data_IF_214574426920
#
_entry.id   IF_214574426920
#
_cell.length_a   1.000
_cell.length_b   1.000
_cell.length_c   1.000
_cell.angle_alpha   90.00
_cell.angle_beta   90.00
_cell.angle_gamma   90.00
#
_symmetry.space_group_name_H-M   'P 1'
#
loop_
_entity.id
_entity.type
_entity.pdbx_description
1 polymer ?
#
# COMPACT_ATOMS: atom_id res chain seq x y z
N UNK A 1 -37.95 8.44 -24.75
CA UNK A 1 -37.23 9.40 -24.43
C UNK A 1 -36.90 9.78 -23.12
N UNK A 2 -36.12 8.72 -22.08
CA UNK A 2 -35.85 8.45 -21.07
C UNK A 2 -34.74 9.31 -20.46
N UNK A 3 -34.91 10.70 -19.79
CA UNK A 3 -34.13 11.34 -19.11
C UNK A 3 -32.98 10.47 -18.24
N UNK A 4 -31.66 10.72 -18.99
CA UNK A 4 -30.66 9.93 -18.11
C UNK A 4 -29.30 11.19 -17.40
N UNK A 5 -30.47 10.83 -16.31
CA UNK A 5 -29.70 11.79 -15.32
C UNK A 5 -28.44 11.59 -15.13
N UNK A 6 -27.77 12.18 -15.34
CA UNK A 6 -26.47 11.89 -15.05
C UNK A 6 -25.90 12.39 -13.86
N UNK A 7 -26.09 11.53 -12.78
CA UNK A 7 -25.57 11.88 -11.26
C UNK A 7 -24.14 12.20 -11.27
N UNK A 8 -23.62 13.40 -11.46
CA UNK A 8 -22.22 13.60 -11.55
C UNK A 8 -22.08 12.93 -9.79
N UNK A 9 -20.47 12.14 -10.37
CA UNK A 9 -19.94 11.27 -9.21
C UNK A 9 -19.40 12.48 -7.82
N UNK A 10 -20.11 12.15 -6.40
CA UNK A 10 -20.28 12.45 -5.37
C UNK A 10 -18.44 12.55 -5.22
N UNK A 11 -18.16 14.11 -5.17
CA UNK A 11 -16.59 14.20 -4.64
C UNK A 11 -16.56 14.13 -3.09
N UNK A 12 -17.17 13.61 -2.40
CA UNK A 12 -17.73 13.46 -1.01
C UNK A 12 -16.54 11.98 -1.03
N UNK A 13 -15.40 12.10 0.13
CA UNK A 13 -14.83 11.34 0.16
C UNK A 13 -15.07 10.44 1.10
N UNK A 14 -15.90 8.70 1.35
CA UNK A 14 -16.72 7.84 2.38
C UNK A 14 -15.86 8.16 3.58
N UNK A 15 -16.99 8.29 4.50
CA UNK A 15 -16.69 8.56 6.17
C UNK A 15 -15.52 6.78 6.75
N UNK A 16 -14.24 7.46 7.14
CA UNK A 16 -13.57 6.37 8.30
C UNK A 16 -14.45 6.35 9.57
N UNK A 17 -15.25 4.92 9.26
CA UNK A 17 -16.30 4.68 10.57
C UNK A 17 -15.17 4.19 11.78
N UNK A 18 -13.90 4.05 11.24
CA UNK A 18 -12.52 3.00 11.90
C UNK A 18 -11.90 4.32 12.45
N UNK A 19 -11.75 5.28 11.81
CA UNK A 19 -11.12 6.38 12.85
C UNK A 19 -11.59 6.65 14.14
N UNK A 20 -12.37 6.76 14.96
CA UNK A 20 -12.96 6.78 16.06
C UNK A 20 -12.02 5.76 17.27
N UNK A 21 -11.50 5.05 16.50
CA UNK A 21 -11.09 3.47 17.20
C UNK A 21 -9.63 3.39 17.20
N UNK A 22 -9.29 3.82 15.54
CA UNK A 22 -7.86 4.26 15.60
C UNK A 22 -7.91 5.38 14.58
N UNK A 23 -7.06 5.93 15.03
CA UNK A 23 -6.95 7.54 14.59
C UNK A 23 -6.31 7.65 13.23
N UNK A 24 -5.83 8.37 12.20
CA UNK A 24 -4.98 9.01 11.26
C UNK A 24 -3.61 8.29 11.72
N UNK A 25 -3.06 8.66 12.86
CA UNK A 25 -1.49 8.25 13.02
C UNK A 25 -1.03 6.65 13.36
N UNK A 26 -2.36 6.55 14.19
CA UNK A 26 -2.20 4.81 14.33
C UNK A 26 -2.50 4.14 12.91
N UNK A 27 -3.36 4.37 11.91
CA UNK A 27 -3.49 3.61 10.70
C UNK A 27 -2.13 4.06 10.08
N UNK A 28 -1.29 5.36 9.70
CA UNK A 28 -0.23 5.05 9.15
C UNK A 28 0.51 3.66 9.58
N UNK A 29 1.17 4.98 11.03
CA UNK A 29 2.02 3.42 11.47
C UNK A 29 1.53 2.30 11.38
N UNK A 30 0.46 1.63 11.51
CA UNK A 30 -0.13 0.48 11.13
C UNK A 30 0.39 -0.44 9.75
N UNK A 31 0.25 0.92 8.32
CA UNK A 31 0.84 0.29 7.17
C UNK A 31 2.26 0.02 7.43
N UNK A 32 3.12 1.66 8.26
CA UNK A 32 4.59 1.37 8.02
C UNK A 32 5.06 0.17 8.67
N UNK A 33 4.45 -0.09 10.04
CA UNK A 33 5.13 -1.26 10.59
C UNK A 33 5.04 -2.61 9.84
N UNK A 34 3.79 -2.71 9.29
CA UNK A 34 3.17 -3.87 8.07
C UNK A 34 4.77 -3.76 7.31
N UNK A 35 4.85 -2.70 6.72
CA UNK A 35 6.17 -2.78 5.36
C UNK A 35 7.43 -2.94 6.18
N UNK A 36 7.49 -2.82 7.41
CA UNK A 36 9.08 -2.97 7.82
C UNK A 36 9.09 -4.22 8.21
N UNK A 37 7.85 -4.90 8.98
CA UNK A 37 8.09 -6.24 9.62
C UNK A 37 8.07 -7.24 8.09
N UNK A 38 7.49 -7.22 6.96
CA UNK A 38 7.62 -7.59 5.63
C UNK A 38 9.14 -7.66 5.36
N UNK A 39 9.20 -6.40 5.35
CA UNK A 39 11.13 -6.30 4.72
C UNK A 39 12.06 -6.92 5.54
N UNK A 40 11.94 -7.07 6.77
CA UNK A 40 12.56 -7.97 7.79
C UNK A 40 12.39 -9.68 7.57
N UNK A 41 11.39 -9.72 7.45
CA UNK A 41 10.68 -11.42 7.27
C UNK A 41 11.79 -11.92 5.78
N UNK A 42 11.13 -10.75 4.95
CA UNK A 42 11.90 -11.41 3.47
C UNK A 42 13.33 -11.52 3.79
N UNK A 43 14.13 -10.42 4.36
CA UNK A 43 15.55 -10.72 4.23
C UNK A 43 15.91 -11.98 5.42
N UNK A 44 14.89 -12.18 6.38
CA UNK A 44 15.33 -13.35 7.07
C UNK A 44 15.21 -14.17 6.53
N UNK A 45 14.14 -14.76 5.66
CA UNK A 45 13.74 -15.89 4.62
C UNK A 45 15.17 -16.02 3.94
N UNK A 46 15.75 -15.24 3.77
CA UNK A 46 17.27 -15.62 2.71
C UNK A 46 18.72 -15.85 3.71
N UNK A 47 18.57 -15.86 5.30
CA UNK A 47 19.82 -16.10 6.06
C UNK A 47 19.51 -17.83 5.87
N UNK A 48 21.08 -18.32 6.36
CA UNK A 48 21.43 -19.21 6.12
C UNK A 48 21.62 -20.23 7.91
N UNK A 49 21.30 -19.13 8.41
CA UNK A 49 21.44 -19.21 9.87
C UNK A 49 19.83 -19.58 10.41
N UNK A 50 19.35 -20.63 10.91
CA UNK A 50 18.24 -20.94 11.27
C UNK A 50 17.98 -20.53 12.48
N UNK A 51 19.28 -20.35 13.62
CA UNK A 51 18.76 -19.61 14.77
C UNK A 51 18.70 -18.08 14.87
N UNK A 52 19.49 -17.32 14.04
CA UNK A 52 18.90 -15.80 13.63
C UNK A 52 17.97 -16.18 12.86
N UNK A 53 17.22 -16.23 12.15
CA UNK A 53 15.92 -16.42 11.55
C UNK A 53 14.69 -16.54 12.78
N UNK A 54 15.08 -17.92 13.54
CA UNK A 54 14.08 -18.01 14.69
C UNK A 54 13.68 -16.47 15.51
N UNK A 55 15.13 -16.04 15.95
CA UNK A 55 15.59 -15.18 16.76
C UNK A 55 15.03 -13.76 16.25
N UNK A 56 15.14 -13.73 15.01
CA UNK A 56 14.59 -12.52 14.50
C UNK A 56 12.91 -12.38 13.96
N UNK A 57 12.19 -13.27 14.16
CA UNK A 57 10.96 -13.81 13.80
C UNK A 57 10.27 -13.54 15.31
N UNK A 58 10.67 -14.27 16.60
CA UNK A 58 10.25 -13.64 17.61
C UNK A 58 10.50 -12.06 18.00
N UNK A 59 11.37 -11.87 17.67
CA UNK A 59 11.89 -10.60 18.24
C UNK A 59 10.80 -9.26 17.53
N UNK A 60 10.45 -9.55 15.97
CA UNK A 60 9.29 -9.26 15.08
C UNK A 60 7.78 -9.72 16.34
N UNK A 61 7.59 -10.72 16.06
CA UNK A 61 6.29 -10.89 16.86
C UNK A 61 5.83 -10.29 18.27
N UNK A 62 7.17 -9.86 19.16
CA UNK A 62 6.88 -9.24 20.43
C UNK A 62 6.69 -7.88 20.23
N UNK A 63 7.27 -7.14 19.56
CA UNK A 63 7.51 -5.67 18.60
C UNK A 63 5.45 -5.63 18.23
N UNK A 64 5.23 -6.51 17.44
CA UNK A 64 3.99 -5.67 16.61
C UNK A 64 3.12 -6.47 17.76
N UNK A 65 3.35 -6.98 18.58
CA UNK A 65 1.81 -7.79 19.99
C UNK A 65 2.50 -6.54 20.50
N UNK A 66 3.63 -5.84 21.02
CA UNK A 66 3.24 -4.70 21.83
C UNK A 66 2.83 -3.56 21.55
N UNK A 67 2.86 -3.29 20.16
CA UNK A 67 2.52 -2.23 20.04
C UNK A 67 1.00 -1.82 19.82
N UNK A 68 0.20 -3.20 19.42
CA UNK A 68 -0.95 -3.80 19.60
C UNK A 68 -1.74 -3.41 21.12
N UNK A 69 -0.95 -4.11 21.35
CA UNK A 69 -1.35 -4.13 23.09
C UNK A 69 -0.98 -2.96 24.10
N UNK A 70 -0.60 -1.68 23.32
CA UNK A 70 -0.24 -0.84 23.74
C UNK A 70 -1.64 0.16 23.42
N UNK A 71 -2.69 -0.06 22.73
CA UNK A 71 -3.92 0.14 22.51
C UNK A 71 -4.49 0.29 23.96
N UNK A 72 -4.76 1.44 24.69
CA UNK A 72 -6.29 1.05 25.80
C UNK A 72 -7.77 0.66 25.77
N UNK A 73 -8.08 0.32 24.41
CA UNK A 73 -9.22 -0.67 24.87
C UNK A 73 -8.60 -1.88 23.74
N UNK A 74 -9.90 -2.63 24.20
CA UNK A 74 -9.99 -4.32 23.58
C UNK A 74 -10.11 -3.99 22.03
N UNK A 75 -10.88 -3.17 21.46
CA UNK A 75 -11.32 -2.61 19.99
C UNK A 75 -10.29 -2.22 19.40
N UNK A 76 -9.22 -0.98 19.88
CA UNK A 76 -8.52 -0.51 19.18
C UNK A 76 -7.25 -1.68 19.46
N UNK A 77 -7.14 -2.26 20.12
CA UNK A 77 -5.79 -3.16 19.96
C UNK A 77 -6.35 -4.11 19.15
N UNK A 78 -7.57 -4.85 19.09
CA UNK A 78 -7.90 -5.68 17.83
C UNK A 78 -7.45 -5.03 16.71
N UNK A 79 -8.37 -4.08 16.55
CA UNK A 79 -7.75 -2.89 14.78
C UNK A 79 -6.23 -2.83 14.93
N UNK A 80 -5.37 -2.27 15.95
CA UNK A 80 -4.19 -2.30 15.38
C UNK A 80 -3.63 -3.51 15.00
N UNK A 81 -4.08 -5.11 15.55
CA UNK A 81 -3.80 -5.71 15.10
C UNK A 81 -3.79 -6.51 13.57
N UNK A 82 -5.06 -6.59 13.34
CA UNK A 82 -6.15 -6.42 12.25
C UNK A 82 -5.21 -5.82 11.27
N UNK A 83 -5.46 -4.33 10.99
CA UNK A 83 -4.38 -3.50 10.08
C UNK A 83 -2.43 -4.04 9.82
N UNK A 84 -2.23 -4.89 10.98
CA UNK A 84 -0.55 -5.15 10.61
C UNK A 84 -0.36 -6.45 10.16
N UNK A 85 -1.81 -7.25 10.27
CA UNK A 85 -2.07 -8.56 9.49
C UNK A 85 -2.43 -8.42 8.41
N UNK A 86 -3.57 -7.47 8.44
CA UNK A 86 -4.28 -7.62 6.77
C UNK A 86 -2.86 -6.26 5.53
N UNK A 87 -2.13 -5.77 6.20
CA UNK A 87 -0.80 -5.58 5.90
C UNK A 87 0.34 -6.38 5.45
N UNK A 88 0.99 -7.03 6.28
CA UNK A 88 1.37 -8.30 6.41
C UNK A 88 1.22 -9.51 5.11
N UNK A 89 -0.48 -9.71 5.12
CA UNK A 89 -0.92 -10.22 3.75
C UNK A 89 -1.07 -9.94 2.47
N UNK A 90 -1.02 -8.34 2.75
CA UNK A 90 -1.28 -8.08 0.96
C UNK A 90 0.24 -8.06 0.61
N UNK A 91 1.34 -7.16 1.78
CA UNK A 91 2.52 -7.36 1.12
C UNK A 91 2.98 -8.91 0.57
N UNK A 92 3.19 -9.78 1.18
CA UNK A 92 3.32 -10.96 1.16
C UNK A 92 2.70 -11.71 -0.09
N UNK A 93 1.33 -11.08 -0.51
CA UNK A 93 0.37 -11.64 -1.69
C UNK A 93 1.46 -10.93 -3.30
N UNK A 94 1.62 -9.57 -2.85
CA UNK A 94 2.16 -8.55 -3.87
C UNK A 94 3.59 -9.16 -4.46
N UNK A 95 4.04 -9.54 -3.58
CA UNK A 95 5.46 -10.26 -3.85
C UNK A 95 5.30 -11.38 -4.33
N UNK A 96 4.48 -12.43 -3.91
CA UNK A 96 4.69 -13.43 -4.47
C UNK A 96 4.14 -13.64 -6.17
N UNK A 97 3.38 -12.55 -6.16
CA UNK A 97 2.38 -12.47 -7.75
C UNK A 97 3.49 -11.92 -8.04
N UNK A 98 4.08 -10.66 -8.13
CA UNK A 98 5.53 -10.10 -8.75
C UNK A 98 6.78 -10.87 -9.13
N UNK A 99 7.06 -11.95 -8.51
CA UNK A 99 8.11 -12.36 -8.43
C UNK A 99 8.03 -14.20 -8.19
N UNK A 100 6.84 -14.62 -8.48
CA UNK A 100 6.30 -15.89 -9.24
C UNK A 100 7.02 -16.84 -7.91
N UNK A 101 6.66 -16.40 -6.28
CA UNK A 101 6.90 -17.11 -5.50
C UNK A 101 5.77 -18.08 -4.91
N UNK A 102 6.03 -19.42 -4.87
CA UNK A 102 5.29 -20.03 -4.10
C UNK A 102 4.17 -19.28 -2.82
N UNK A 103 5.39 -19.56 -2.16
CA UNK A 103 5.09 -19.06 -0.69
C UNK A 103 6.31 -17.76 -0.19
N UNK A 104 6.05 -17.36 1.27
CA UNK A 104 7.27 -16.22 2.15
C UNK A 104 7.05 -17.73 3.26
N UNK A 105 7.67 -18.90 3.48
CA UNK A 105 7.20 -19.05 4.98
C UNK A 105 7.21 -18.50 6.38
N UNK A 106 8.25 -17.71 6.06
CA UNK A 106 8.65 -17.08 7.25
C UNK A 106 7.25 -16.08 7.21
N UNK A 107 6.85 -16.02 6.77
CA UNK A 107 5.43 -14.25 6.54
C UNK A 107 4.15 -15.22 6.88
N UNK A 108 4.16 -16.33 6.83
CA UNK A 108 3.11 -17.12 7.07
C UNK A 108 3.40 -17.87 8.54
N UNK A 109 4.41 -17.83 8.48
CA UNK A 109 4.82 -18.30 10.64
C UNK A 109 4.48 -17.02 11.17
N UNK A 110 5.23 -16.16 10.96
CA UNK A 110 4.90 -15.07 11.53
C UNK A 110 3.31 -14.54 11.89
N UNK A 111 2.83 -14.65 10.82
CA UNK A 111 1.14 -14.42 10.92
C UNK A 111 0.55 -15.56 11.68
N UNK A 112 0.88 -16.85 11.48
CA UNK A 112 0.35 -18.06 12.25
C UNK A 112 0.53 -17.32 13.92
N UNK A 113 1.60 -17.13 14.26
CA UNK A 113 2.20 -17.31 15.31
C UNK A 113 1.70 -15.53 16.02
N UNK A 114 1.10 -14.59 15.41
CA UNK A 114 0.65 -13.24 15.90
C UNK A 114 -0.96 -14.09 16.12
N UNK A 115 -1.64 -15.17 15.41
CA UNK A 115 -3.06 -15.15 15.77
C UNK A 115 -3.22 -16.12 16.65
N UNK A 116 -2.17 -16.96 16.68
CA UNK A 116 -2.17 -18.31 17.72
C UNK A 116 -2.23 -18.15 19.38
N UNK A 117 -1.59 -16.42 19.50
CA UNK A 117 -1.13 -15.60 20.39
C UNK A 117 -2.60 -15.45 21.28
N UNK A 118 -3.55 -15.06 20.59
CA UNK A 118 -5.09 -14.73 20.93
C UNK A 118 -6.05 -16.15 21.34
N UNK A 119 -6.86 -15.34 23.08
CA UNK A 119 -7.37 -16.17 23.17
C UNK A 119 -8.93 -15.76 21.87
N UNK A 120 -10.04 -16.98 22.51
CA UNK A 120 -11.25 -17.17 22.03
C UNK A 120 -11.99 -15.58 21.91
N UNK A 121 -11.91 -14.96 22.56
CA UNK A 121 -12.32 -13.83 23.21
C UNK A 121 -11.82 -12.84 22.45
N UNK A 122 -10.49 -12.63 21.92
CA UNK A 122 -9.43 -12.00 21.67
C UNK A 122 -9.79 -12.09 19.40
N UNK A 123 -9.83 -13.24 19.35
CA UNK A 123 -9.50 -14.09 18.28
C UNK A 123 -11.21 -13.47 17.14
N UNK A 124 -11.99 -13.60 18.52
CA UNK A 124 -13.83 -12.90 17.69
C UNK A 124 -14.04 -11.48 17.46
N UNK A 125 -12.97 -10.56 18.41
CA UNK A 125 -12.59 -9.02 17.85
C UNK A 125 -12.03 -8.94 16.80
N UNK A 126 -10.81 -9.61 16.73
CA UNK A 126 -9.66 -9.87 16.04
C UNK A 126 -10.51 -9.69 14.44
N UNK A 127 -11.03 -11.00 14.44
CA UNK A 127 -11.83 -11.12 13.36
C UNK A 127 -12.92 -10.29 12.76
N UNK A 128 -13.45 -9.72 13.54
CA UNK A 128 -14.49 -8.43 13.35
C UNK A 128 -13.90 -7.03 13.09
N UNK A 129 -13.06 -6.59 13.50
CA UNK A 129 -11.99 -5.81 13.04
C UNK A 129 -11.84 -6.29 11.59
N UNK A 130 -10.94 -7.36 11.54
CA UNK A 130 -10.23 -7.46 10.10
C UNK A 130 -11.22 -7.43 9.38
N UNK A 131 -12.49 -8.03 9.25
CA UNK A 131 -13.45 -8.10 8.08
C UNK A 131 -13.93 -6.68 7.83
N UNK A 132 -14.20 -5.78 9.25
CA UNK A 132 -14.13 -4.23 9.22
C UNK A 132 -13.64 -3.87 8.22
N UNK A 133 -12.28 -3.43 8.06
CA UNK A 133 -11.30 -3.09 7.45
C UNK A 133 -11.91 -2.72 5.60
N UNK A 134 -12.18 -4.24 5.43
CA UNK A 134 -12.58 -4.42 4.03
C UNK A 134 -14.23 -4.23 3.94
N UNK A 135 -15.05 -3.61 4.84
CA UNK A 135 -16.76 -3.95 4.76
C UNK A 135 -16.78 -2.17 3.97
N UNK A 136 -16.26 -1.38 4.03
CA UNK A 136 -16.64 -0.19 3.50
C UNK A 136 -14.95 0.40 3.15
N UNK A 137 -15.36 1.12 1.37
CA UNK A 137 -13.87 1.79 1.24
C UNK A 137 -13.06 2.53 1.64
N UNK A 138 -13.96 3.39 3.12
CA UNK A 138 -13.50 4.35 3.65
C UNK A 138 -12.74 4.14 5.30
N UNK A 139 -13.17 2.73 5.56
CA UNK A 139 -12.94 2.19 6.74
C UNK A 139 -11.30 1.71 6.45
N UNK A 140 -10.46 2.43 7.88
CA UNK A 140 -9.00 2.77 7.71
C UNK A 140 -8.44 2.86 6.43
N UNK A 141 -8.93 4.54 6.15
CA UNK A 141 -8.69 4.78 4.71
C UNK A 141 -7.35 5.61 4.80
N UNK A 142 -6.42 6.25 5.64
CA UNK A 142 -4.97 6.53 6.02
C UNK A 142 -3.90 5.08 6.03
N UNK A 143 -4.63 4.15 6.66
CA UNK A 143 -4.09 2.93 6.28
C UNK A 143 -3.83 2.62 5.34
N UNK A 144 -4.98 1.75 4.31
CA UNK A 144 -4.96 1.87 3.21
C UNK A 144 -4.17 2.41 1.96
N UNK A 145 -4.01 3.79 2.31
CA UNK A 145 -3.31 4.52 1.16
C UNK A 145 -1.97 4.32 1.51
N UNK A 146 -1.47 4.41 2.70
CA UNK A 146 -0.40 4.16 3.07
C UNK A 146 0.35 2.85 2.65
N UNK A 147 -0.21 1.88 2.96
CA UNK A 147 -0.15 0.30 2.12
C UNK A 147 0.25 0.08 0.65
N UNK A 148 -1.00 0.87 0.19
CA UNK A 148 -1.02 0.57 -1.19
C UNK A 148 0.22 1.60 -2.00
N UNK A 149 0.39 2.73 -1.37
CA UNK A 149 1.57 3.50 -2.20
C UNK A 149 2.45 2.65 -1.73
N UNK A 150 3.16 2.31 -0.46
CA UNK A 150 4.04 1.61 -0.04
C UNK A 150 4.50 0.07 -1.13
N UNK A 151 3.42 -0.55 -1.29
CA UNK A 151 3.64 -2.09 -2.07
C UNK A 151 3.72 -1.25 -3.44
N UNK A 152 3.22 -0.42 -4.03
CA UNK A 152 3.11 0.08 -5.30
C UNK A 152 4.23 0.36 -5.82
N UNK A 153 5.20 1.35 -4.75
CA UNK A 153 6.47 1.61 -5.32
C UNK A 153 7.51 0.81 -4.70
N UNK A 154 7.38 0.26 -3.76
CA UNK A 154 7.97 -0.92 -3.74
C UNK A 154 8.04 -2.04 -5.15
N UNK A 155 6.82 -2.15 -5.70
CA UNK A 155 7.04 -2.61 -7.03
C UNK A 155 7.84 -2.07 -8.03
N UNK A 156 7.27 -1.21 -7.98
CA UNK A 156 7.76 0.11 -9.15
C UNK A 156 9.60 -0.12 -9.01
N UNK A 157 10.03 0.16 -8.02
CA UNK A 157 11.37 0.42 -7.76
C UNK A 157 12.08 -1.33 -8.03
N UNK A 158 11.46 -2.01 -7.94
CA UNK A 158 12.01 -3.44 -8.64
C UNK A 158 11.88 -3.72 -9.96
N UNK A 159 11.06 -3.10 -10.46
CA UNK A 159 10.80 -2.81 -11.62
C UNK A 159 11.82 -2.03 -12.53
N UNK A 160 11.68 -1.02 -12.04
CA UNK A 160 12.85 0.05 -12.83
C UNK A 160 14.48 -0.35 -12.61
N UNK A 161 14.78 -1.14 -11.28
CA UNK A 161 15.89 -1.64 -10.66
C UNK A 161 16.41 -3.19 -11.99
N UNK A 162 15.48 -3.66 -12.13
CA UNK A 162 15.67 -4.93 -13.00
C UNK A 162 16.55 -5.12 -14.30
N UNK A 163 17.47 -5.30 -14.01
CA UNK A 163 18.64 -5.70 -15.38
C UNK A 163 17.99 -6.77 -16.74
N UNK A 164 17.08 -7.48 -16.24
CA UNK A 164 16.22 -8.44 -16.97
C UNK A 164 14.92 -8.15 -18.00
N UNK A 165 14.72 -8.01 -18.72
CA UNK A 165 13.43 -7.22 -19.77
C UNK A 165 12.00 -8.45 -19.15
N UNK A 166 12.26 -9.64 -19.00
CA UNK A 166 11.50 -10.86 -18.31
C UNK A 166 10.77 -9.99 -17.25
N UNK A 167 12.48 -10.42 -16.56
CA UNK A 167 11.55 -9.67 -14.78
C UNK A 167 10.89 -8.20 -14.87
N UNK A 168 11.42 -7.26 -15.45
CA UNK A 168 11.21 -5.91 -15.41
C UNK A 168 9.33 -6.11 -16.00
N UNK A 169 9.21 -6.70 -17.14
CA UNK A 169 7.78 -6.58 -18.10
C UNK A 169 7.09 -7.20 -17.13
N UNK A 170 7.16 -8.89 -16.19
CA UNK A 170 6.49 -9.54 -15.36
C UNK A 170 6.03 -8.59 -14.00
N UNK A 171 6.94 -8.06 -13.25
CA UNK A 171 6.39 -7.11 -12.29
C UNK A 171 5.71 -5.93 -12.83
N UNK A 172 6.24 -5.20 -13.87
CA UNK A 172 4.89 -4.46 -14.49
C UNK A 172 3.62 -4.55 -15.01
N UNK A 173 3.59 -5.99 -15.13
CA UNK A 173 1.93 -6.64 -15.55
C UNK A 173 1.35 -6.48 -14.33
N UNK A 174 2.08 -7.11 -13.09
CA UNK A 174 1.79 -7.32 -12.11
C UNK A 174 1.43 -5.91 -11.33
N UNK A 175 2.13 -4.88 -11.35
CA UNK A 175 1.71 -3.86 -10.80
C UNK A 175 0.92 -2.93 -11.36
N UNK A 176 0.32 -2.89 -12.77
CA UNK A 176 -0.63 -2.19 -13.45
C UNK A 176 -1.72 -2.97 -12.90
N UNK A 177 -1.59 -4.59 -13.16
CA UNK A 177 -2.93 -5.30 -12.54
C UNK A 177 -3.30 -4.77 -11.40
N UNK A 178 -2.56 -4.49 -10.07
CA UNK A 178 -2.71 -4.47 -8.66
C UNK A 178 -3.74 -3.05 -9.10
N UNK A 179 -3.16 -1.95 -9.91
CA UNK A 179 -3.64 -1.26 -9.62
C UNK A 179 -4.81 -0.54 -10.33
N UNK A 180 -5.14 -1.65 -11.46
CA UNK A 180 -6.47 -2.12 -11.98
C UNK A 180 -7.39 -2.39 -11.05
N UNK A 181 -7.04 -3.52 -10.70
CA UNK A 181 -8.09 -4.31 -9.89
C UNK A 181 -8.18 -3.43 -8.48
N UNK A 182 -7.57 -1.95 -8.38
CA UNK A 182 -8.20 -1.55 -6.93
C UNK A 182 -8.83 -0.56 -7.36
N UNK A 183 -9.09 -0.23 -8.19
CA UNK A 183 -10.15 0.30 -8.65
C UNK A 183 -11.62 -0.23 -8.92
N UNK A 184 -11.40 -1.31 -9.19
CA UNK A 184 -12.78 -2.12 -9.38
C UNK A 184 -13.07 -2.62 -7.97
N UNK A 185 -12.36 -3.24 -7.14
CA UNK A 185 -12.78 -2.80 -6.10
C UNK A 185 -13.01 -2.01 -4.82
N UNK A 186 -12.51 -0.95 -5.12
CA UNK A 186 -12.39 -0.09 -4.67
C UNK A 186 -13.28 1.59 -5.59
N UNK A 187 -14.29 1.08 -6.09
CA UNK A 187 -15.05 2.02 -7.01
C UNK A 187 -15.40 3.25 -6.93
N UNK A 188 -15.50 3.68 -5.32
CA UNK A 188 -15.18 5.38 -5.00
C UNK A 188 -14.01 5.94 -4.43
N UNK A 189 -12.89 5.24 -4.04
CA UNK A 189 -11.57 6.14 -3.77
C UNK A 189 -10.53 5.12 -4.35
N UNK A 190 -10.78 4.03 -4.63
CA UNK A 190 -10.02 3.19 -5.50
C UNK A 190 -8.81 4.35 -6.55
N UNK A 191 -9.73 4.84 -7.20
CA UNK A 191 -8.87 5.95 -8.11
C UNK A 191 -8.16 7.05 -7.48
N UNK A 192 -8.43 7.17 -6.37
CA UNK A 192 -7.19 8.47 -5.20
C UNK A 192 -6.18 7.86 -5.03
N UNK A 193 -6.48 6.00 -4.49
CA UNK A 193 -5.31 5.56 -3.92
C UNK A 193 -4.07 5.56 -5.14
N UNK A 194 -4.99 4.85 -6.54
CA UNK A 194 -3.56 4.91 -7.90
C UNK A 194 -2.99 6.23 -7.95
N UNK A 195 -3.68 7.21 -8.03
CA UNK A 195 -3.36 9.11 -8.21
C UNK A 195 -2.15 9.35 -7.40
N UNK A 196 -2.30 8.93 -6.16
CA UNK A 196 -1.42 8.89 -5.02
C UNK A 196 -0.19 8.32 -5.28
N UNK A 197 -0.72 7.04 -5.51
CA UNK A 197 0.44 6.04 -5.98
C UNK A 197 1.71 6.59 -7.37
N UNK A 198 0.76 7.39 -8.29
CA UNK A 198 1.37 7.63 -9.42
C UNK A 198 2.13 9.19 -9.17
N UNK A 199 1.22 10.05 -8.20
CA UNK A 199 2.03 11.31 -8.07
C UNK A 199 3.25 11.20 -7.21
N UNK A 200 4.00 10.13 -6.37
CA UNK A 200 5.02 9.91 -5.84
C UNK A 200 6.18 9.02 -6.83
N UNK A 201 5.55 8.43 -7.71
CA UNK A 201 6.71 7.97 -8.98
C UNK A 201 7.33 9.12 -9.52
N UNK A 202 6.11 10.03 -9.53
CA UNK A 202 6.77 11.19 -10.94
C UNK A 202 7.32 11.95 -9.88
N UNK A 203 7.00 12.17 -8.67
CA UNK A 203 7.71 13.02 -7.93
C UNK A 203 9.22 12.55 -8.03
N UNK A 204 9.54 10.67 -7.11
CA UNK A 204 10.80 10.61 -7.73
C UNK A 204 11.30 10.26 -9.16
N UNK A 205 10.67 10.02 -10.22
CA UNK A 205 10.99 10.63 -10.90
C UNK A 205 11.99 11.77 -10.97
N UNK A 206 11.36 13.19 -11.03
CA UNK A 206 11.82 14.16 -11.50
C UNK A 206 12.88 14.55 -9.59
N UNK A 207 12.76 14.37 -8.80
CA UNK A 207 13.43 14.76 -7.63
C UNK A 207 15.25 14.03 -7.76
N UNK A 208 14.90 12.61 -8.33
CA UNK A 208 16.43 11.45 -8.12
C UNK A 208 16.77 11.07 -9.67
N UNK A 209 16.22 11.43 -10.24
CA UNK A 209 16.67 11.02 -11.77
C UNK A 209 16.52 9.33 -12.39
N UNK A 210 15.09 8.54 -10.94
CA UNK A 210 15.03 7.88 -11.59
C UNK A 210 14.36 7.45 -12.90
N UNK A 211 14.49 6.07 -13.21
CA UNK A 211 14.14 5.95 -14.52
C UNK A 211 14.19 6.89 -16.07
N UNK A 212 14.95 7.44 -15.73
CA UNK A 212 15.49 8.26 -16.96
C UNK A 212 16.18 8.10 -18.48
N UNK A 213 16.74 6.59 -17.86
CA UNK A 213 17.10 6.14 -19.31
C UNK A 213 16.95 4.55 -19.48
N UNK A 214 17.09 3.62 -20.39
CA UNK A 214 17.13 2.49 -20.87
C UNK A 214 16.19 1.44 -20.45
N UNK A 215 15.94 0.54 -20.06
CA UNK A 215 15.35 -0.40 -19.92
C UNK A 215 14.01 0.10 -18.67
N UNK A 216 14.72 0.84 -17.89
CA UNK A 216 13.85 1.29 -16.41
C UNK A 216 13.09 2.22 -16.85
N UNK A 217 13.37 3.71 -18.06
CA UNK A 217 12.66 4.16 -18.41
C UNK A 217 11.80 3.79 -19.67
N UNK A 218 11.75 2.77 -20.59
CA UNK A 218 10.92 2.22 -21.22
C UNK A 218 9.87 1.46 -20.19
N UNK A 219 9.73 0.75 -19.33
CA UNK A 219 8.94 0.12 -18.40
C UNK A 219 8.44 1.04 -17.44
N UNK A 220 8.89 2.27 -17.36
CA UNK A 220 8.17 3.38 -16.79
C UNK A 220 7.21 3.89 -17.40
N UNK A 221 7.51 4.24 -18.80
CA UNK A 221 6.37 4.71 -19.81
C UNK A 221 5.42 3.88 -20.02
N UNK A 222 5.62 2.31 -20.09
CA UNK A 222 4.61 1.18 -20.54
C UNK A 222 3.73 1.37 -19.12
N UNK A 223 4.44 0.98 -17.92
CA UNK A 223 3.23 1.39 -17.01
C UNK A 223 2.16 2.91 -17.10
N UNK A 224 2.67 3.79 -17.44
CA UNK A 224 1.75 4.72 -17.23
C UNK A 224 1.04 4.73 -18.88
N UNK A 225 1.46 3.62 -20.45
CA UNK A 225 0.90 3.74 -21.43
C UNK A 225 -0.59 2.64 -20.94
N UNK A 226 -0.34 1.63 -20.36
CA UNK A 226 -1.06 0.76 -20.23
C UNK A 226 -2.24 0.96 -18.96
N UNK A 227 -1.93 1.73 -17.93
CA UNK A 227 -3.09 2.75 -17.10
C UNK A 227 -3.80 3.36 -17.84
N UNK A 228 -3.46 4.44 -18.70
CA UNK A 228 -3.89 5.27 -19.99
C UNK A 228 -5.18 4.46 -20.88
N UNK A 229 -5.10 3.09 -21.22
CA UNK A 229 -5.28 2.43 -22.43
C UNK A 229 -6.25 1.63 -21.40
N UNK A 230 -6.05 0.99 -20.16
CA UNK A 230 -6.93 0.51 -19.67
C UNK A 230 -7.56 1.33 -18.71
N UNK A 231 -8.04 1.88 -18.30
CA UNK A 231 -8.96 3.14 -17.43
C UNK A 231 -9.79 3.14 -18.69
N UNK A 232 -11.27 3.53 -17.90
CA UNK A 232 -12.40 4.31 -18.95
C UNK A 232 -11.50 5.69 -18.33
N UNK A 233 -12.64 6.52 -19.95
CA UNK A 233 -11.80 7.74 -19.95
C UNK A 233 -11.73 8.96 -18.65
N UNK A 234 -13.07 8.72 -17.92
CA UNK A 234 -13.32 9.83 -17.02
C UNK A 234 -12.44 9.27 -15.50
N UNK A 235 -12.69 7.81 -15.66
CA UNK A 235 -11.47 7.68 -14.36
C UNK A 235 -10.14 8.22 -14.44
N UNK A 236 -9.35 7.70 -15.79
CA UNK A 236 -8.21 7.92 -16.01
C UNK A 236 -8.20 9.47 -15.99
N UNK A 237 -8.81 10.30 -16.58
CA UNK A 237 -8.42 11.63 -16.18
C UNK A 237 -8.56 12.46 -15.15
N UNK A 238 -9.06 11.58 -13.61
CA UNK A 238 -9.28 12.09 -12.68
C UNK A 238 -7.80 11.52 -12.06
N UNK A 239 -8.00 10.57 -12.13
CA UNK A 239 -6.92 9.51 -11.51
C UNK A 239 -5.10 10.85 -12.14
N UNK A 240 -4.95 11.41 -13.60
CA UNK A 240 -4.11 11.99 -13.77
C UNK A 240 -3.99 13.34 -13.42
N UNK A 241 -5.18 14.09 -13.07
CA UNK A 241 -5.30 15.52 -12.46
C UNK A 241 -5.15 15.24 -11.21
N UNK A 242 -5.55 14.15 -10.56
CA UNK A 242 -5.07 14.35 -8.98
C UNK A 242 -4.12 14.01 -8.73
N UNK A 243 -2.97 13.13 -9.50
CA UNK A 243 -1.78 12.92 -9.44
C UNK A 243 -0.58 14.40 -9.87
N UNK A 244 -0.95 14.99 -10.85
CA UNK A 244 -0.71 16.01 -11.77
C UNK A 244 -0.87 17.25 -10.51
N UNK A 245 -1.48 17.19 -9.81
CA UNK A 245 -2.29 18.59 -8.98
C UNK A 245 -0.79 18.20 -7.65
N UNK A 246 -0.83 16.84 -7.26
CA UNK A 246 0.35 16.62 -6.28
C UNK A 246 1.70 16.90 -6.72
N UNK A 247 2.24 16.32 -7.72
CA UNK A 247 3.33 16.86 -7.84
C UNK A 247 3.65 18.42 -8.07
N UNK A 248 2.71 18.96 -9.04
CA UNK A 248 3.22 20.74 -8.76
C UNK A 248 2.70 21.31 -7.23
N UNK A 249 1.66 20.62 -6.55
CA UNK A 249 2.12 20.93 -5.14
C UNK A 249 3.29 20.70 -4.64
N UNK A 250 3.75 19.58 -4.58
CA UNK A 250 5.49 19.59 -4.05
C UNK A 250 6.56 20.11 -4.75
N UNK A 251 6.30 20.79 -5.95
CA UNK A 251 7.02 22.01 -6.93
C UNK A 251 7.54 22.78 -6.31
N UNK A 252 6.10 23.49 -5.67
CA UNK A 252 5.62 24.55 -5.19
C UNK A 252 6.27 24.54 -3.88
N UNK A 253 6.12 23.44 -2.82
CA UNK A 253 7.06 23.64 -1.84
C UNK A 253 8.42 23.24 -1.89
N UNK A 254 9.24 23.21 -2.93
CA UNK A 254 10.39 23.52 -3.36
C UNK A 254 10.80 24.15 -3.62
N UNK A 255 9.94 25.31 -4.43
CA UNK A 255 10.80 26.41 -4.51
C UNK A 255 11.08 27.09 -3.73
N UNK A 256 12.35 27.77 -3.12
CA UNK A 256 12.79 28.85 -2.53
C UNK A 256 11.75 30.12 -2.30
N UNK A 257 11.54 30.58 -1.23
CA UNK A 257 10.64 32.11 -1.01
C UNK A 257 11.90 32.89 -1.51
N UNK A 258 12.14 33.21 -2.74
CA UNK A 258 12.12 34.12 -3.89
C UNK A 258 11.71 35.63 -3.23
N UNK A 259 11.65 36.70 -2.48
CA UNK A 259 11.34 37.54 -2.37
C UNK A 259 11.24 38.58 -1.19
N UNK A 260 12.06 38.24 -0.31
CA UNK A 260 12.42 39.66 0.97
C UNK A 260 13.36 40.01 0.51
N UNK A 261 14.13 40.57 -0.11
CA UNK A 261 15.28 41.44 0.07
C UNK A 261 15.13 43.07 0.48
N UNK A 262 15.10 43.23 1.61
CA UNK A 262 15.17 44.39 2.66
C UNK A 262 16.02 45.07 1.95
#
# INVERSE_FOLDING_TARGET
MTDDARTSPSNSIPVDTLAPVVGVDGQKLAARMAQDAFAQVFRLSFSDDEGERVRGLEALREALRKWSDAAGEDDARALRLAMVVAGLDQWGLAYSQAFDLVAIPALSELIGALRTALDASQEARFLQQFAAIDALEGNAIDFKIDLRRGIHLALWHAMIASEEREQATAILTRLGGMMFALIQVMPELGWRLVADALANIQIQCLAEGLAAEGLAREMNEALFAALATELRVDCRDRVMAHATQAVLAWQRARRPASGQIH
#
